data_IF_804944761587
#
_entry.id   IF_804944761587
#
_cell.length_a   1.000
_cell.length_b   1.000
_cell.length_c   1.000
_cell.angle_alpha   90.00
_cell.angle_beta   90.00
_cell.angle_gamma   90.00
#
_symmetry.space_group_name_H-M   'P 1'
#
loop_
_entity.id
_entity.type
_entity.pdbx_description
1 polymer ?
#
# COMPACT_ATOMS: atom_id res chain seq x y z
N UNK A 1 16.40 6.93 -9.99
CA UNK A 1 18.41 7.82 -9.52
C UNK A 1 18.70 7.23 -8.47
N UNK A 2 17.88 6.72 -7.61
CA UNK A 2 18.43 6.18 -6.47
C UNK A 2 19.48 4.68 -6.48
N UNK A 3 19.45 4.04 -7.58
CA UNK A 3 20.35 3.32 -8.14
C UNK A 3 21.79 3.81 -8.50
N UNK A 4 21.76 4.79 -8.82
CA UNK A 4 22.92 5.78 -9.17
C UNK A 4 23.82 5.90 -7.64
N UNK A 5 23.18 6.21 -6.64
CA UNK A 5 23.74 7.02 -5.44
C UNK A 5 23.78 5.11 -5.00
N UNK A 6 23.46 4.49 -4.99
CA UNK A 6 23.83 3.40 -3.95
C UNK A 6 24.83 2.71 -4.46
N UNK A 7 25.06 2.44 -5.79
CA UNK A 7 25.99 2.35 -6.24
C UNK A 7 27.32 2.75 -6.12
N UNK A 8 27.20 4.59 -6.45
CA UNK A 8 28.69 5.04 -6.00
C UNK A 8 28.52 5.28 -4.61
N UNK A 9 27.90 4.96 -3.40
CA UNK A 9 28.11 4.39 -2.34
C UNK A 9 29.56 3.08 -2.01
N UNK A 10 28.73 2.17 -2.78
CA UNK A 10 29.45 0.56 -2.88
C UNK A 10 30.97 1.43 -3.49
N UNK A 11 31.33 1.75 -5.00
CA UNK A 11 32.17 1.62 -5.47
C UNK A 11 32.66 3.07 -5.53
N UNK A 12 32.60 3.94 -5.08
CA UNK A 12 32.99 5.90 -4.87
C UNK A 12 32.74 6.34 -6.18
N UNK A 13 31.68 5.76 -7.42
CA UNK A 13 31.27 6.32 -8.38
C UNK A 13 32.24 5.85 -9.78
N UNK A 14 32.88 4.59 -9.68
CA UNK A 14 33.94 3.89 -10.29
C UNK A 14 32.93 3.53 -11.92
N UNK A 15 31.73 2.80 -11.91
CA UNK A 15 31.04 2.17 -12.56
C UNK A 15 30.14 3.12 -13.59
N UNK A 16 29.29 3.96 -12.85
CA UNK A 16 28.14 4.45 -13.03
C UNK A 16 28.16 6.81 -13.41
N UNK A 17 30.17 6.63 -12.96
CA UNK A 17 30.00 7.62 -12.47
C UNK A 17 29.63 8.88 -11.43
N UNK A 18 31.19 9.98 -10.61
CA UNK A 18 30.51 10.30 -9.70
C UNK A 18 29.92 11.58 -9.84
N UNK A 19 29.42 12.08 -11.07
CA UNK A 19 28.73 13.50 -11.64
C UNK A 19 26.83 12.61 -11.63
N UNK A 20 25.55 12.77 -11.37
CA UNK A 20 24.51 12.61 -11.40
C UNK A 20 24.29 13.53 -12.77
N UNK A 21 24.70 14.83 -13.10
CA UNK A 21 24.25 15.27 -14.60
C UNK A 21 25.37 14.27 -15.97
N UNK A 22 26.68 13.89 -15.98
CA UNK A 22 26.88 12.36 -16.81
C UNK A 22 25.94 11.19 -16.99
N UNK A 23 25.63 10.94 -15.47
CA UNK A 23 24.91 9.71 -15.64
C UNK A 23 23.57 10.05 -16.57
N UNK A 24 22.90 11.16 -16.11
CA UNK A 24 21.63 11.23 -16.82
C UNK A 24 22.15 11.61 -18.76
N UNK A 25 23.14 12.49 -18.93
CA UNK A 25 23.61 12.44 -20.47
C UNK A 25 23.59 11.11 -20.96
N UNK A 26 24.11 10.44 -19.98
CA UNK A 26 24.90 9.10 -20.79
C UNK A 26 23.60 8.00 -20.89
N UNK A 27 22.17 8.14 -20.15
CA UNK A 27 21.78 7.02 -19.76
C UNK A 27 20.13 7.58 -20.00
N UNK A 28 20.08 8.80 -20.17
CA UNK A 28 18.72 9.79 -20.27
C UNK A 28 18.74 10.71 -20.77
N UNK A 29 17.35 10.52 -21.77
CA UNK A 29 17.13 11.95 -21.94
C UNK A 29 16.09 12.79 -21.32
N UNK A 30 15.82 14.28 -21.85
CA UNK A 30 14.38 15.35 -20.86
C UNK A 30 13.12 14.62 -21.13
N UNK A 31 12.52 14.32 -20.43
CA UNK A 31 11.53 14.26 -20.26
C UNK A 31 10.59 15.64 -20.38
N UNK A 32 9.78 15.73 -19.44
CA UNK A 32 8.88 16.81 -19.29
C UNK A 32 10.13 18.32 -19.09
N UNK A 33 9.88 18.90 -19.35
CA UNK A 33 10.66 20.55 -19.18
C UNK A 33 9.81 21.88 -19.10
N UNK A 34 10.27 22.61 -18.23
CA UNK A 34 9.52 24.10 -18.80
C UNK A 34 10.01 24.84 -19.66
N UNK A 35 9.50 25.10 -20.51
CA UNK A 35 9.91 25.63 -22.38
C UNK A 35 10.47 27.20 -21.50
N UNK A 36 10.09 28.00 -20.77
CA UNK A 36 10.21 29.32 -20.62
C UNK A 36 11.73 29.03 -19.78
N UNK A 37 11.83 28.13 -18.69
CA UNK A 37 13.15 28.11 -17.91
C UNK A 37 14.51 27.15 -17.69
N UNK A 38 13.79 25.80 -19.03
CA UNK A 38 14.68 25.13 -19.28
C UNK A 38 14.78 23.91 -18.47
N UNK A 39 13.44 24.18 -17.33
CA UNK A 39 13.72 23.15 -15.83
C UNK A 39 13.86 21.56 -16.76
N UNK A 40 14.52 20.81 -16.45
CA UNK A 40 13.71 19.53 -16.81
C UNK A 40 13.09 18.60 -15.32
N UNK A 41 11.89 18.45 -15.78
CA UNK A 41 11.23 18.26 -14.62
C UNK A 41 10.77 16.15 -14.34
N UNK A 42 11.25 15.52 -15.12
CA UNK A 42 11.54 14.00 -15.41
C UNK A 42 12.67 13.83 -16.75
N UNK A 43 12.96 12.40 -16.49
CA UNK A 43 13.97 12.36 -17.28
C UNK A 43 13.44 10.55 -17.86
N UNK A 44 13.61 10.48 -19.22
CA UNK A 44 13.36 8.86 -19.66
C UNK A 44 14.62 8.16 -20.47
N UNK A 45 14.46 7.14 -19.62
CA UNK A 45 15.78 6.03 -20.28
C UNK A 45 15.81 6.34 -21.78
N UNK A 46 16.83 6.34 -22.14
CA UNK A 46 17.63 6.24 -23.85
C UNK A 46 17.23 4.66 -24.09
N UNK A 47 16.90 4.10 -25.53
CA UNK A 47 16.84 2.97 -25.99
C UNK A 47 18.36 2.07 -25.47
N UNK A 48 18.56 0.73 -24.76
CA UNK A 48 19.24 0.19 -24.34
C UNK A 48 20.31 0.46 -22.95
N UNK A 49 19.41 1.51 -22.45
CA UNK A 49 20.00 2.50 -21.12
C UNK A 49 19.88 1.31 -20.25
N UNK A 50 19.63 1.01 -20.08
CA UNK A 50 18.82 0.08 -18.82
C UNK A 50 19.88 -1.30 -18.52
N UNK A 51 19.68 -1.77 -20.07
CA UNK A 51 21.11 -2.93 -20.23
C UNK A 51 22.23 -2.56 -20.42
N UNK A 52 22.40 -1.88 -20.44
CA UNK A 52 23.57 -1.10 -20.46
C UNK A 52 24.66 -0.76 -19.01
N UNK A 53 23.58 -0.19 -18.17
CA UNK A 53 23.69 0.24 -16.51
C UNK A 53 23.79 -0.79 -15.60
N UNK A 54 22.99 -2.02 -16.12
CA UNK A 54 22.97 -3.59 -15.85
C UNK A 54 24.42 -4.46 -15.85
N UNK A 55 24.64 -4.17 -17.03
CA UNK A 55 26.06 -4.60 -17.69
C UNK A 55 27.16 -4.43 -16.86
N UNK A 56 27.47 -3.04 -16.58
CA UNK A 56 28.47 -2.28 -15.60
C UNK A 56 28.21 -2.41 -14.25
N UNK A 57 27.53 -3.03 -13.92
CA UNK A 57 26.90 -3.09 -12.53
C UNK A 57 27.07 -4.89 -12.05
N UNK A 58 26.91 -5.73 -12.60
CA UNK A 58 27.15 -6.74 -12.88
C UNK A 58 27.80 -7.23 -12.00
N UNK A 59 29.15 -7.04 -12.25
CA UNK A 59 30.05 -7.91 -11.10
C UNK A 59 29.87 -7.30 -9.39
N UNK A 60 29.07 -6.27 -9.20
CA UNK A 60 28.92 -6.40 -7.58
C UNK A 60 27.45 -6.06 -7.34
N UNK A 61 26.43 -6.31 -7.94
CA UNK A 61 24.97 -6.45 -7.91
C UNK A 61 24.95 -8.06 -8.16
N UNK A 62 23.55 -8.40 -7.42
CA UNK A 62 23.29 -9.62 -7.89
C UNK A 62 21.65 -9.62 -7.73
N UNK A 63 20.88 -9.92 -8.90
CA UNK A 63 19.45 -9.50 -9.46
C UNK A 63 18.85 -10.78 -9.19
N UNK A 64 17.88 -11.37 -8.20
CA UNK A 64 17.50 -12.20 -8.03
C UNK A 64 15.78 -12.14 -7.98
N UNK A 65 14.78 -13.39 -8.48
CA UNK A 65 13.86 -13.29 -8.97
C UNK A 65 13.07 -14.51 -7.26
N UNK A 66 12.81 -14.38 -6.86
CA UNK A 66 11.91 -15.60 -5.75
C UNK A 66 11.55 -17.05 -7.06
N UNK A 67 11.23 -16.11 -8.35
CA UNK A 67 10.59 -17.39 -8.89
C UNK A 67 11.64 -18.31 -9.56
N UNK A 68 12.84 -17.97 -9.69
CA UNK A 68 13.91 -18.49 -10.52
C UNK A 68 14.43 -19.26 -9.43
N UNK A 69 14.37 -19.24 -8.16
CA UNK A 69 14.86 -20.19 -7.27
C UNK A 69 14.15 -20.82 -6.36
N UNK A 70 12.77 -20.44 -5.77
CA UNK A 70 12.18 -20.79 -5.80
C UNK A 70 11.15 -21.15 -6.08
N UNK A 71 9.79 -23.08 -5.62
CA UNK A 71 9.12 -23.32 -6.43
C UNK A 71 8.21 -22.84 -5.27
N UNK A 72 7.17 -21.66 -5.49
CA UNK A 72 6.08 -21.34 -4.90
C UNK A 72 5.03 -21.65 -5.38
N UNK A 73 4.05 -22.28 -5.15
CA UNK A 73 2.56 -22.05 -5.78
C UNK A 73 2.40 -20.64 -5.78
N UNK A 74 1.78 -20.71 -6.94
CA UNK A 74 1.02 -19.37 -7.87
C UNK A 74 0.29 -18.31 -6.83
N UNK A 75 0.39 -17.37 -6.84
CA UNK A 75 -0.09 -16.55 -5.93
C UNK A 75 -1.67 -15.99 -6.66
N UNK A 76 -2.53 -16.31 -6.32
CA UNK A 76 -4.43 -15.95 -6.31
C UNK A 76 -4.78 -14.95 -6.15
N UNK A 77 -5.09 -14.10 -7.17
CA UNK A 77 -5.62 -12.93 -6.60
C UNK A 77 -7.25 -13.03 -6.80
N UNK A 78 -7.98 -12.65 -5.97
CA UNK A 78 -9.46 -12.28 -6.06
C UNK A 78 -9.75 -11.06 -5.54
N UNK A 79 -10.45 -10.64 -6.41
CA UNK A 79 -11.29 -9.59 -6.34
C UNK A 79 -12.87 -9.69 -5.51
N UNK A 80 -13.08 -8.69 -4.52
CA UNK A 80 -14.59 -9.14 -3.86
C UNK A 80 -14.88 -8.10 -3.97
N UNK A 81 -16.20 -7.41 -4.98
CA UNK A 81 -16.92 -6.35 -5.20
C UNK A 81 -17.96 -5.94 -3.99
N UNK A 82 -17.36 -4.81 -3.17
CA UNK A 82 -18.56 -4.24 -2.48
C UNK A 82 -19.40 -3.03 -2.80
N UNK A 83 -20.67 -3.23 -2.71
CA UNK A 83 -21.53 -2.64 -3.61
C UNK A 83 -22.12 -1.24 -2.56
N UNK A 84 -22.29 0.37 -2.43
CA UNK A 84 -23.02 0.72 -1.89
C UNK A 84 -24.18 0.82 -1.89
N UNK A 85 -24.81 1.25 -0.95
CA UNK A 85 -26.36 1.42 -1.40
C UNK A 85 -26.89 2.95 -2.08
N UNK A 86 -27.78 2.97 -2.40
CA UNK A 86 -28.33 4.84 -3.02
C UNK A 86 -27.55 5.18 -1.99
N UNK A 87 -28.43 5.25 -0.86
CA UNK A 87 -28.22 6.54 -0.19
C UNK A 87 -26.42 6.68 0.36
N UNK A 88 -25.78 5.80 0.22
CA UNK A 88 -24.44 6.05 1.25
C UNK A 88 -24.08 6.60 -0.66
N UNK A 89 -24.07 6.13 -1.86
CA UNK A 89 -23.72 6.39 -3.12
C UNK A 89 -23.52 7.65 -3.23
N UNK A 90 -25.37 8.21 -2.39
CA UNK A 90 -25.29 9.40 -2.70
C UNK A 90 -24.47 10.77 -2.13
N UNK A 91 -23.91 9.74 -0.82
CA UNK A 91 -22.96 10.67 -0.27
C UNK A 91 -21.68 11.07 -1.14
N UNK A 92 -21.41 10.01 -1.30
CA UNK A 92 -20.05 10.07 -1.77
C UNK A 92 -19.88 10.55 -3.06
N UNK A 93 -20.90 10.48 -4.14
CA UNK A 93 -21.50 11.23 -5.29
C UNK A 93 -21.51 12.57 -5.01
N UNK A 94 -21.67 13.06 -4.13
CA UNK A 94 -21.84 14.11 -3.00
C UNK A 94 -20.60 15.23 -2.99
N UNK A 95 -19.46 14.23 -1.94
CA UNK A 95 -18.00 14.80 -2.04
C UNK A 95 -17.39 14.84 -2.81
N UNK A 96 -17.54 13.87 -4.03
CA UNK A 96 -16.97 14.10 -5.13
C UNK A 96 -17.19 15.17 -6.27
N UNK A 97 -18.77 15.50 -6.13
CA UNK A 97 -18.74 17.02 -7.22
C UNK A 97 -18.79 18.23 -6.21
N UNK A 98 -19.37 18.37 -4.72
CA UNK A 98 -19.48 19.23 -4.08
C UNK A 98 -18.11 19.77 -3.40
N UNK A 99 -17.29 18.86 -3.48
CA UNK A 99 -15.93 19.05 -2.37
C UNK A 99 -16.32 19.10 -0.71
N UNK A 100 -17.81 19.13 -0.33
CA UNK A 100 -17.93 19.39 1.51
C UNK A 100 -19.29 18.46 1.51
N UNK A 101 -19.40 17.65 2.48
CA UNK A 101 -20.98 16.97 2.83
C UNK A 101 -21.03 17.65 3.83
N UNK A 102 -21.98 18.41 4.51
CA UNK A 102 -22.34 19.41 5.61
C UNK A 102 -22.78 18.11 6.51
N UNK A 103 -22.38 18.11 7.85
CA UNK A 103 -23.23 17.33 8.70
C UNK A 103 -23.27 17.94 10.14
N UNK A 104 -24.23 17.72 11.28
CA UNK A 104 -24.63 18.53 12.28
C UNK A 104 -23.50 18.24 13.10
N UNK A 105 -22.45 17.25 13.33
CA UNK A 105 -21.49 17.33 13.98
C UNK A 105 -19.99 17.64 13.61
N UNK A 106 -20.19 18.25 12.20
CA UNK A 106 -18.86 18.48 11.89
C UNK A 106 -18.97 18.33 10.07
N UNK A 107 -18.83 19.39 9.07
CA UNK A 107 -18.40 19.14 8.00
C UNK A 107 -17.08 17.81 7.11
N UNK A 108 -17.90 17.53 6.15
CA UNK A 108 -16.54 16.60 5.69
C UNK A 108 -16.83 17.06 4.85
N UNK A 109 -14.87 17.47 4.36
CA UNK A 109 -14.46 18.81 3.33
C UNK A 109 -13.60 18.20 2.87
N UNK A 110 -13.22 18.48 1.36
CA UNK A 110 -11.75 18.62 0.74
C UNK A 110 -11.10 19.36 -0.16
N UNK A 111 -10.56 19.97 0.91
CA UNK A 111 -9.44 21.11 -0.10
C UNK A 111 -8.96 21.29 -1.32
N UNK A 112 -8.85 20.21 -1.63
CA UNK A 112 -7.89 20.07 -2.87
C UNK A 112 -8.44 18.26 -3.98
N UNK A 113 -7.80 18.01 -4.79
CA UNK A 113 -8.26 17.07 -5.37
C UNK A 113 -7.34 15.67 -4.85
N UNK A 114 -6.11 15.70 -4.34
CA UNK A 114 -5.64 14.98 -3.51
C UNK A 114 -6.35 14.36 -1.93
N UNK A 115 -6.89 15.83 -1.37
CA UNK A 115 -7.61 15.17 -0.31
C UNK A 115 -9.03 15.14 -0.51
N UNK A 116 -9.68 15.30 -1.27
CA UNK A 116 -10.67 14.51 -1.96
C UNK A 116 -10.67 12.90 -2.15
N UNK A 117 -9.51 12.38 -3.10
CA UNK A 117 -9.51 11.05 -3.30
C UNK A 117 -8.95 10.48 -2.17
N UNK A 118 -8.29 10.81 -1.65
CA UNK A 118 -8.28 10.55 0.26
C UNK A 118 -9.73 10.19 0.77
N UNK A 119 -10.15 10.96 0.85
CA UNK A 119 -11.66 11.42 1.22
C UNK A 119 -12.49 9.98 1.01
N UNK A 120 -12.77 9.98 -0.50
CA UNK A 120 -13.46 8.99 -1.14
C UNK A 120 -13.14 7.47 -0.76
N UNK A 121 -11.86 7.42 -0.77
CA UNK A 121 -11.09 6.21 -0.33
C UNK A 121 -11.62 5.66 1.16
N UNK A 122 -11.68 6.77 2.00
CA UNK A 122 -11.90 6.65 3.59
C UNK A 122 -13.61 6.70 3.31
N UNK A 123 -14.32 6.97 2.68
CA UNK A 123 -15.78 6.80 2.30
C UNK A 123 -15.98 5.40 2.27
N UNK A 124 -15.33 4.53 1.19
CA UNK A 124 -15.62 3.59 0.60
C UNK A 124 -14.68 2.42 1.44
N UNK A 125 -14.28 2.83 2.58
CA UNK A 125 -13.57 1.89 3.20
C UNK A 125 -14.91 1.43 4.60
N UNK A 126 -16.03 2.73 4.65
CA UNK A 126 -17.37 2.84 5.55
C UNK A 126 -16.74 4.04 6.53
N UNK A 127 -15.65 4.27 6.68
CA UNK A 127 -15.96 6.03 7.40
C UNK A 127 -15.18 6.88 6.85
N UNK A 128 -15.20 8.13 7.67
CA UNK A 128 -14.42 9.10 6.87
C UNK A 128 -14.12 10.28 7.87
N UNK A 129 -13.25 10.88 7.91
CA UNK A 129 -12.54 12.08 9.02
C UNK A 129 -13.39 13.48 8.58
N UNK A 130 -13.95 13.87 9.17
CA UNK A 130 -14.16 15.13 9.61
C UNK A 130 -12.86 16.25 9.51
N UNK A 131 -13.78 17.97 9.65
CA UNK A 131 -12.72 18.56 9.78
C UNK A 131 -12.24 18.59 11.36
N UNK A 132 -12.77 18.04 11.95
CA UNK A 132 -12.21 18.27 13.65
C UNK A 132 -11.70 16.94 13.61
N UNK A 133 -11.17 16.05 12.77
CA UNK A 133 -10.44 14.69 12.32
C UNK A 133 -11.31 13.69 13.23
N UNK A 134 -12.24 13.72 13.26
CA UNK A 134 -13.41 12.76 13.96
C UNK A 134 -13.44 11.80 12.84
N UNK A 135 -13.88 10.48 13.15
CA UNK A 135 -14.08 9.39 11.98
C UNK A 135 -15.84 9.18 11.89
N UNK A 136 -16.54 9.80 10.73
CA UNK A 136 -17.56 9.47 10.64
C UNK A 136 -18.10 8.32 9.99
N UNK A 137 -18.91 7.23 10.42
CA UNK A 137 -19.60 5.98 10.15
C UNK A 137 -19.86 6.76 8.71
N UNK A 138 -19.69 5.78 7.97
CA UNK A 138 -21.07 5.59 6.69
C UNK A 138 -21.99 4.36 6.27
N UNK A 139 -20.67 3.17 6.55
CA UNK A 139 -21.44 1.48 6.24
C UNK A 139 -20.51 0.80 7.14
N UNK A 140 -21.29 -0.08 6.67
CA UNK A 140 -20.58 -1.75 7.41
C UNK A 140 -19.73 -2.84 6.57
N UNK A 141 -20.27 -2.21 5.10
CA UNK A 141 -20.03 -3.50 3.93
C UNK A 141 -19.01 -4.07 3.91
N UNK A 142 -17.88 -3.45 3.88
CA UNK A 142 -16.45 -4.06 3.59
C UNK A 142 -16.26 -4.47 5.22
N UNK A 143 -17.30 -4.47 6.55
CA UNK A 143 -17.26 -5.66 7.26
C UNK A 143 -17.40 -6.56 7.43
N UNK A 144 -18.85 -6.10 6.96
CA UNK A 144 -19.71 -7.65 6.32
C UNK A 144 -18.86 -8.42 5.41
N UNK A 145 -18.31 -7.87 4.16
CA UNK A 145 -17.83 -8.89 3.56
C UNK A 145 -15.99 -9.82 4.25
N UNK A 146 -15.64 -8.74 4.96
CA UNK A 146 -14.36 -9.35 5.81
C UNK A 146 -14.40 -10.13 6.73
N UNK A 147 -15.89 -10.54 7.50
CA UNK A 147 -16.62 -11.24 8.08
C UNK A 147 -16.60 -12.66 7.67
N UNK A 148 -17.59 -12.46 6.21
CA UNK A 148 -17.61 -13.59 5.22
C UNK A 148 -16.12 -14.23 4.51
N UNK A 149 -15.18 -13.23 4.48
CA UNK A 149 -14.17 -13.95 4.00
C UNK A 149 -12.77 -14.54 4.82
N UNK A 150 -13.30 -14.17 6.41
CA UNK A 150 -12.46 -15.06 7.04
C UNK A 150 -13.30 -15.87 7.63
N UNK A 151 -15.10 -16.29 8.00
CA UNK A 151 -15.19 -17.60 7.60
C UNK A 151 -15.05 -18.54 6.50
N UNK A 152 -15.09 -18.19 5.46
CA UNK A 152 -14.21 -19.04 4.41
C UNK A 152 -13.32 -19.39 4.22
N UNK A 153 -12.49 -18.51 5.39
CA UNK A 153 -11.17 -19.52 5.22
C UNK A 153 -10.84 -20.85 6.54
N UNK A 154 -11.90 -20.85 6.97
CA UNK A 154 -11.65 -22.36 7.51
C UNK A 154 -10.98 -22.56 8.71
N UNK A 155 -10.83 -21.14 9.45
CA UNK A 155 -9.77 -21.54 10.44
C UNK A 155 -8.63 -21.84 9.96
N UNK A 156 -8.28 -21.11 8.44
CA UNK A 156 -6.68 -20.95 8.39
C UNK A 156 -6.22 -19.66 9.01
N UNK A 157 -5.25 -19.32 9.52
CA UNK A 157 -5.17 -18.01 9.66
C UNK A 157 -4.64 -16.75 8.61
N UNK A 158 -5.50 -15.56 9.08
CA UNK A 158 -5.90 -14.89 7.69
C UNK A 158 -4.91 -13.27 8.32
N UNK A 159 -4.53 -12.75 7.71
CA UNK A 159 -3.30 -11.49 7.66
C UNK A 159 -4.69 -10.43 6.75
N UNK A 160 -4.65 -9.35 7.71
CA UNK A 160 -5.83 -8.13 7.42
C UNK A 160 -5.12 -6.93 7.24
N UNK A 161 -4.64 -6.44 5.73
CA UNK A 161 -3.55 -5.28 5.58
C UNK A 161 -5.19 -3.82 5.59
N UNK A 162 -4.60 -3.14 6.46
CA UNK A 162 -5.45 -1.66 6.56
C UNK A 162 -4.97 -0.69 6.44
N UNK A 163 -5.43 0.26 5.51
CA UNK A 163 -4.55 2.25 6.02
C UNK A 163 -5.05 2.86 6.25
N UNK A 164 -5.91 3.19 7.01
CA UNK A 164 -6.48 4.24 7.61
C UNK A 164 -6.23 3.85 9.25
N UNK A 165 -6.20 4.73 10.42
CA UNK A 165 -6.62 4.30 11.89
C UNK A 165 -8.21 3.89 12.12
N UNK A 166 -9.09 4.45 11.95
CA UNK A 166 -10.34 4.25 11.50
C UNK A 166 -10.60 2.92 11.08
N UNK A 167 -10.50 2.00 10.29
CA UNK A 167 -10.17 0.82 9.85
C UNK A 167 -9.95 -0.15 10.44
N UNK A 168 -8.78 0.03 11.27
CA UNK A 168 -8.19 -0.67 12.48
C UNK A 168 -9.11 -0.90 13.67
N UNK A 169 -9.28 0.87 13.88
CA UNK A 169 -10.52 0.03 15.00
C UNK A 169 -11.74 -0.43 14.49
N UNK A 170 -12.43 -0.02 13.55
CA UNK A 170 -13.55 -0.37 13.14
C UNK A 170 -13.42 -1.85 13.03
N UNK A 171 -12.55 -2.58 12.46
CA UNK A 171 -12.15 -4.05 12.00
C UNK A 171 -11.84 -4.68 13.60
N UNK A 172 -10.93 -4.21 14.46
CA UNK A 172 -11.06 -4.46 15.76
C UNK A 172 -12.53 -5.26 16.71
N UNK A 173 -13.09 -3.68 17.02
CA UNK A 173 -14.36 -3.49 17.45
C UNK A 173 -15.84 -4.70 16.56
N UNK A 174 -15.93 -4.84 15.35
CA UNK A 174 -16.66 -5.82 14.51
C UNK A 174 -16.09 -7.04 14.60
N UNK A 175 -14.78 -7.67 14.71
CA UNK A 175 -14.60 -8.83 14.94
C UNK A 175 -14.84 -9.29 16.31
N UNK A 176 -14.27 -8.54 16.99
CA UNK A 176 -14.19 -8.94 18.97
C UNK A 176 -16.12 -9.03 18.98
N UNK A 177 -16.69 -8.25 18.41
CA UNK A 177 -18.22 -8.87 18.49
C UNK A 177 -18.58 -9.76 18.00
N UNK A 178 -17.90 -10.66 17.53
CA UNK A 178 -18.04 -11.81 16.82
C UNK A 178 -17.24 -12.77 17.54
N UNK A 179 -16.28 -12.71 18.28
CA UNK A 179 -15.99 -13.57 19.22
C UNK A 179 -14.31 -13.53 18.40
N UNK A 180 -13.88 -13.27 17.73
CA UNK A 180 -12.86 -13.41 17.33
C UNK A 180 -11.55 -12.40 18.23
N UNK A 181 -10.35 -12.41 18.44
CA UNK A 181 -9.36 -11.96 18.87
C UNK A 181 -8.27 -11.41 17.81
N UNK A 182 -8.59 -10.12 16.90
CA UNK A 182 -7.70 -9.81 16.33
C UNK A 182 -6.63 -8.91 17.10
N UNK A 183 -5.02 -9.34 15.91
CA UNK A 183 -4.30 -8.92 16.93
C UNK A 183 -3.26 -8.38 15.72
N UNK A 184 -2.85 -6.89 16.20
CA UNK A 184 -1.69 -6.25 15.24
C UNK A 184 -0.12 -6.96 15.15
N UNK A 185 0.22 -7.28 14.20
CA UNK A 185 1.74 -7.33 13.70
C UNK A 185 2.62 -6.13 14.22
N UNK A 186 3.29 -6.05 15.05
CA UNK A 186 4.15 -5.20 15.54
C UNK A 186 5.33 -4.83 15.76
N UNK A 187 5.85 -6.34 16.56
CA UNK A 187 6.81 -6.65 17.44
C UNK A 187 6.96 -7.84 17.16
N UNK A 188 8.62 -7.85 17.36
CA UNK A 188 9.15 -9.80 17.42
C UNK A 188 8.64 -10.48 17.81
N UNK A 189 7.83 -10.74 19.03
CA UNK A 189 6.68 -11.66 19.78
C UNK A 189 5.75 -12.03 18.77
N UNK A 190 4.75 -11.34 18.45
CA UNK A 190 4.16 -11.00 17.65
C UNK A 190 4.19 -11.18 15.94
N UNK A 191 5.34 -11.40 15.83
CA UNK A 191 5.44 -12.36 14.35
C UNK A 191 5.67 -13.30 15.04
N UNK A 192 6.65 -14.09 16.55
CA UNK A 192 6.80 -15.61 16.54
C UNK A 192 5.28 -16.24 16.50
N UNK A 193 4.56 -15.50 17.30
CA UNK A 193 3.23 -16.27 17.77
C UNK A 193 2.22 -16.30 16.93
N UNK A 194 2.04 -15.35 15.82
CA UNK A 194 1.96 -15.48 14.06
C UNK A 194 2.27 -16.95 13.54
N UNK A 195 3.43 -17.00 13.26
CA UNK A 195 4.28 -18.15 12.44
C UNK A 195 3.87 -19.22 13.53
N UNK A 196 3.82 -18.97 14.71
CA UNK A 196 3.49 -20.64 15.87
C UNK A 196 1.78 -20.45 15.93
N UNK A 197 1.40 -20.30 14.67
CA UNK A 197 -0.70 -20.00 13.90
C UNK A 197 -0.94 -19.60 15.88
N UNK A 198 -0.73 -18.88 17.06
CA UNK A 198 -1.74 -18.56 17.85
C UNK A 198 -2.27 -17.54 17.70
N UNK A 199 -2.24 -17.01 16.58
CA UNK A 199 -2.93 -15.28 16.10
C UNK A 199 -3.72 -15.92 14.35
N UNK A 200 -5.25 -16.05 14.84
CA UNK A 200 -5.96 -16.81 13.96
C UNK A 200 -6.49 -15.04 12.81
N UNK A 201 -6.50 -14.54 13.43
CA UNK A 201 -6.96 -13.12 12.41
C UNK A 201 -5.63 -11.68 12.93
N UNK A 202 -4.76 -12.03 12.22
CA UNK A 202 -3.45 -10.92 12.46
C UNK A 202 -4.19 -9.38 11.48
N UNK A 203 -3.52 -8.19 11.93
CA UNK A 203 -3.78 -6.95 11.44
C UNK A 203 -2.34 -6.29 11.39
N UNK A 204 -2.30 -5.72 10.02
CA UNK A 204 -1.10 -5.30 9.47
C UNK A 204 -1.42 -3.76 8.56
N UNK A 205 -0.59 -2.90 9.50
CA UNK A 205 -0.68 -1.66 8.23
C UNK A 205 0.76 -1.70 7.33
N UNK A 206 0.41 -1.73 5.83
CA UNK A 206 1.50 -1.67 4.97
C UNK A 206 3.14 -1.12 5.39
N UNK A 207 2.83 -0.01 5.88
CA UNK A 207 4.03 1.15 6.61
C UNK A 207 4.77 0.09 7.28
N UNK A 208 4.08 -0.46 8.41
CA UNK A 208 5.01 -1.52 8.75
C UNK A 208 5.71 -2.53 8.69
N UNK A 209 5.15 -3.34 7.50
CA UNK A 209 5.37 -4.23 6.43
C UNK A 209 6.62 -3.89 5.57
N UNK A 210 7.05 -2.86 5.35
CA UNK A 210 8.07 -2.42 4.73
C UNK A 210 9.86 -2.65 5.03
N UNK A 211 9.11 -3.01 6.35
CA UNK A 211 11.01 -3.55 7.02
C UNK A 211 11.45 -5.07 6.95
N UNK A 212 10.61 -5.67 5.56
CA UNK A 212 11.29 -7.11 5.60
C UNK A 212 10.81 -8.32 6.99
N UNK A 213 9.76 -7.99 7.21
CA UNK A 213 8.88 -8.89 8.40
C UNK A 213 8.76 -9.98 7.33
N UNK A 214 9.24 -11.49 8.50
CA UNK A 214 9.49 -12.89 8.29
C UNK A 214 8.29 -13.21 8.68
N UNK A 215 6.79 -13.74 7.89
CA UNK A 215 5.62 -13.82 8.53
C UNK A 215 4.79 -14.92 7.85
N UNK A 216 5.91 -15.30 6.56
CA UNK A 216 5.37 -16.33 5.89
C UNK A 216 4.87 -17.86 6.58
N UNK A 217 5.56 -17.85 7.79
CA UNK A 217 5.37 -19.19 8.13
C UNK A 217 3.70 -19.14 9.01
N UNK A 218 3.35 -18.13 9.52
CA UNK A 218 1.67 -18.26 10.17
C UNK A 218 0.60 -18.17 9.35
N UNK A 219 0.71 -18.12 7.86
CA UNK A 219 -0.65 -17.86 6.96
C UNK A 219 -0.35 -17.47 5.54
N UNK A 220 -1.31 -18.30 4.68
CA UNK A 220 -0.89 -17.76 3.42
C UNK A 220 -2.45 -16.85 2.74
N UNK A 221 -3.26 -16.19 3.68
CA UNK A 221 -4.50 -15.78 3.32
C UNK A 221 -4.09 -14.22 3.38
N UNK A 222 -4.06 -13.57 2.46
CA UNK A 222 -4.06 -11.86 3.09
C UNK A 222 -5.03 -11.53 1.87
N UNK A 223 -6.09 -10.80 3.38
CA UNK A 223 -7.36 -9.90 2.47
C UNK A 223 -6.94 -8.32 2.91
N UNK A 224 -6.96 -7.56 1.73
CA UNK A 224 -6.58 -6.49 1.52
C UNK A 224 -7.80 -5.47 1.83
N UNK A 225 -8.22 -4.99 3.04
CA UNK A 225 -9.17 -4.35 3.77
C UNK A 225 -9.59 -2.99 2.99
N UNK A 226 -8.16 -2.24 2.76
CA UNK A 226 -7.87 -0.92 1.85
C UNK A 226 -6.41 -1.10 1.57
N UNK A 227 -6.55 -0.29 0.27
CA UNK A 227 -5.15 -0.39 -0.56
C UNK A 227 -4.49 0.84 -0.24
N UNK A 228 -3.05 0.97 -0.32
CA UNK A 228 -2.23 2.06 -0.35
C UNK A 228 -2.41 2.79 -1.63
N UNK A 229 -1.60 3.89 -1.64
CA UNK A 229 -1.32 4.66 -2.56
C UNK A 229 0.11 4.46 -2.87
N UNK A 230 1.35 3.69 -2.39
CA UNK A 230 2.48 2.87 -2.88
C UNK A 230 2.12 1.68 -3.52
N UNK A 231 2.96 1.57 -4.77
CA UNK A 231 3.08 0.34 -4.86
C UNK A 231 4.36 -0.67 -4.08
N UNK A 232 5.31 0.07 -3.94
CA UNK A 232 6.13 -0.26 -3.20
C UNK A 232 5.15 -1.04 -1.82
N UNK A 233 4.85 -0.16 -1.05
CA UNK A 233 4.54 -1.41 0.24
C UNK A 233 3.38 -2.02 -0.27
N UNK A 234 2.48 -2.21 -1.44
CA UNK A 234 1.65 -3.44 -2.04
C UNK A 234 2.36 -4.50 -2.13
N UNK A 235 3.61 -4.49 -2.96
CA UNK A 235 4.36 -5.51 -3.33
C UNK A 235 5.67 -6.13 -2.12
N UNK A 236 5.77 -5.07 -0.91
CA UNK A 236 6.27 -5.81 0.05
C UNK A 236 5.53 -6.03 0.91
N UNK A 237 4.14 -6.08 1.38
CA UNK A 237 2.95 -6.48 2.38
C UNK A 237 2.63 -7.77 1.13
#
# INVERSE_FOLDING_TARGET
MDLWAEIGILDGGERLGRFIGRFRESYFKPGSMNPSTGVVFSYVPRPGAEEQIYERISDITISMKALDYLHLPECVYVNHEVEMDARERKLYDQLKHDLIIPTEDGDIDAANAASLSNKLLQMANGAVYDENHEARFIHKRKLEMLEDLIESANGQPVLVAYWFKHDRQRIVEHLSSLGYAPRDIKESEDIKQWNDGAIPVALIHPASAGHGLNIQEGGHILIWFGLTWSLELYQQT
#
